data_IF_957984563981
#
_entry.id   IF_957984563981
#
_cell.length_a   1.000
_cell.length_b   1.000
_cell.length_c   1.000
_cell.angle_alpha   90.00
_cell.angle_beta   90.00
_cell.angle_gamma   90.00
#
_symmetry.space_group_name_H-M   'P 1'
#
loop_
_entity.id
_entity.type
_entity.pdbx_description
1 polymer ?
#
# COMPACT_ATOMS: atom_id res chain seq x y z
N UNK A 1 11.26 8.59 -21.76
CA UNK A 1 9.89 7.60 -21.78
C UNK A 1 9.60 7.27 -20.13
N UNK A 2 8.11 8.20 -19.69
CA UNK A 2 8.05 7.35 -18.78
C UNK A 2 7.32 6.12 -18.39
N UNK A 3 7.87 5.28 -17.54
CA UNK A 3 6.96 4.15 -17.43
C UNK A 3 5.75 4.43 -16.18
N UNK A 4 4.50 4.31 -16.59
CA UNK A 4 3.33 4.57 -16.02
C UNK A 4 2.22 3.46 -15.90
N UNK A 5 1.70 3.47 -14.98
CA UNK A 5 0.85 3.02 -14.25
C UNK A 5 -0.50 3.79 -14.09
N UNK A 6 -1.74 2.96 -15.41
CA UNK A 6 -2.80 3.74 -15.36
C UNK A 6 -4.01 2.92 -14.18
N UNK A 7 -3.61 2.26 -13.97
CA UNK A 7 -4.54 1.56 -12.96
C UNK A 7 -4.69 2.05 -11.77
N UNK A 8 -5.60 2.85 -11.22
CA UNK A 8 -6.56 3.18 -9.80
C UNK A 8 -6.48 1.93 -8.79
N UNK A 9 -6.08 2.52 -7.91
CA UNK A 9 -5.78 1.91 -6.41
C UNK A 9 -6.64 2.24 -5.75
N UNK A 10 -7.73 1.34 -5.76
CA UNK A 10 -9.38 1.66 -5.27
C UNK A 10 -9.56 0.20 -5.14
N UNK A 11 -9.69 -0.89 -4.25
CA UNK A 11 -10.25 -1.97 -3.87
C UNK A 11 -11.37 -1.36 -2.90
N UNK A 12 -12.67 -2.26 -3.00
CA UNK A 12 -14.21 -1.97 -2.96
C UNK A 12 -14.92 -3.04 -2.51
N UNK A 13 -15.56 -2.54 -1.77
CA UNK A 13 -16.38 -3.74 -0.99
C UNK A 13 -17.98 -3.71 -1.37
N UNK A 14 -18.71 -4.32 -1.05
CA UNK A 14 -20.34 -4.39 -1.32
C UNK A 14 -20.58 -4.96 0.01
N UNK A 15 -20.08 -5.05 1.21
CA UNK A 15 -20.05 -6.21 2.31
C UNK A 15 -20.89 -5.11 3.45
N UNK A 16 -21.70 -5.22 4.17
CA UNK A 16 -22.12 -4.21 4.96
C UNK A 16 -21.50 -5.03 6.50
N UNK A 17 -21.14 -3.65 7.09
CA UNK A 17 -19.82 -4.21 7.90
C UNK A 17 -18.08 -4.42 8.00
N UNK A 18 -18.16 -4.29 6.07
CA UNK A 18 -16.74 -3.93 5.70
C UNK A 18 -15.37 -3.00 6.61
N UNK A 19 -14.64 -3.86 7.00
CA UNK A 19 -13.94 -3.41 7.67
C UNK A 19 -12.81 -2.80 6.74
N UNK A 20 -12.04 -1.69 6.85
CA UNK A 20 -11.06 -0.66 6.32
C UNK A 20 -9.94 0.10 6.91
N UNK A 21 -9.12 0.08 7.04
CA UNK A 21 -7.63 1.15 7.87
C UNK A 21 -7.84 2.57 6.93
N UNK A 22 -8.47 3.70 7.96
CA UNK A 22 -7.93 5.01 7.65
C UNK A 22 -6.83 5.28 7.58
N UNK A 23 -6.47 5.98 5.71
CA UNK A 23 -5.49 6.39 5.75
C UNK A 23 -4.84 7.34 6.33
N UNK A 24 -3.88 7.98 6.80
CA UNK A 24 -3.30 8.79 7.86
C UNK A 24 -3.29 8.93 9.20
N UNK A 25 -3.85 7.57 9.71
CA UNK A 25 -4.35 7.34 10.86
C UNK A 25 -4.10 5.72 10.85
N UNK A 26 -4.39 5.58 12.44
CA UNK A 26 -4.52 3.90 13.34
C UNK A 26 -5.86 3.88 13.67
N UNK A 27 -7.15 4.12 12.96
CA UNK A 27 -8.25 3.68 12.77
C UNK A 27 -8.52 2.96 12.40
N UNK A 28 -9.20 1.58 12.33
CA UNK A 28 -9.95 0.55 12.17
C UNK A 28 -11.10 1.60 11.83
N UNK A 29 -12.18 1.55 10.42
CA UNK A 29 -13.12 1.79 10.25
C UNK A 29 -14.38 0.61 9.50
N UNK A 30 -15.46 0.44 10.52
CA UNK A 30 -16.41 -0.61 9.97
C UNK A 30 -17.42 -0.02 9.99
N UNK A 31 -18.14 0.14 8.69
CA UNK A 31 -18.83 0.57 7.39
C UNK A 31 -20.00 0.00 7.65
N UNK A 32 -21.33 0.61 8.19
CA UNK A 32 -22.70 0.30 8.30
C UNK A 32 -23.44 1.34 7.35
N UNK A 33 -24.62 0.98 6.30
CA UNK A 33 -25.41 1.73 5.64
C UNK A 33 -25.91 3.06 6.79
N UNK A 34 -25.95 2.85 8.23
CA UNK A 34 -26.34 3.66 8.82
C UNK A 34 -25.39 3.61 10.19
N UNK A 35 -24.41 3.31 10.16
CA UNK A 35 -22.77 3.54 11.31
C UNK A 35 -22.18 3.34 10.52
N UNK A 36 -21.10 4.38 11.40
CA UNK A 36 -19.84 4.54 11.02
C UNK A 36 -19.20 3.94 12.51
N UNK A 37 -18.30 2.65 12.66
CA UNK A 37 -17.33 3.02 13.74
C UNK A 37 -16.18 3.24 13.41
N UNK A 38 -15.33 3.59 14.03
CA UNK A 38 -13.93 3.78 14.58
C UNK A 38 -13.40 3.52 15.33
N UNK A 39 -12.54 2.51 15.41
CA UNK A 39 -11.60 1.92 16.48
C UNK A 39 -10.52 2.01 16.29
N UNK A 40 -9.92 2.62 17.18
CA UNK A 40 -8.38 3.07 17.41
C UNK A 40 -7.42 1.88 17.92
N UNK A 41 -6.74 1.40 16.61
CA UNK A 41 -5.58 0.33 16.47
C UNK A 41 -4.60 0.09 17.74
N UNK A 42 -4.46 1.43 18.15
CA UNK A 42 -3.46 1.68 19.13
C UNK A 42 -3.58 1.48 20.63
N UNK A 43 -5.39 1.35 21.30
CA UNK A 43 -6.01 1.95 21.96
C UNK A 43 -5.59 2.83 22.68
N UNK A 44 -5.38 4.32 22.18
CA UNK A 44 -5.15 5.37 22.69
C UNK A 44 -6.63 6.11 22.87
N UNK A 45 -7.86 5.59 22.41
CA UNK A 45 -8.65 6.30 22.81
C UNK A 45 -10.24 4.93 22.53
N UNK A 46 -11.64 5.29 22.87
CA UNK A 46 -12.41 4.39 23.21
C UNK A 46 -13.07 4.68 21.80
N UNK A 47 -13.70 3.70 21.11
CA UNK A 47 -14.32 3.72 19.72
C UNK A 47 -14.95 4.96 19.49
N UNK A 48 -15.35 5.38 18.49
CA UNK A 48 -15.88 6.52 18.04
C UNK A 48 -17.33 5.77 17.02
N UNK A 49 -18.56 6.44 17.28
CA UNK A 49 -19.77 6.09 16.77
C UNK A 49 -20.42 7.03 15.98
N UNK A 50 -20.55 7.08 14.40
CA UNK A 50 -21.70 8.22 14.13
C UNK A 50 -22.36 7.26 13.42
N UNK A 51 -24.30 7.57 14.03
CA UNK A 51 -25.04 7.16 13.33
C UNK A 51 -25.75 8.17 12.12
N UNK A 52 -25.94 7.62 10.75
CA UNK A 52 -26.43 8.26 9.72
C UNK A 52 -27.84 8.05 10.15
N UNK A 53 -28.59 8.90 9.57
CA UNK A 53 -30.65 8.79 9.70
C UNK A 53 -30.59 8.83 7.93
N UNK A 54 -30.83 7.55 7.80
CA UNK A 54 -30.81 7.38 5.57
C UNK A 54 -32.10 6.11 6.04
N UNK A 55 -32.46 6.45 5.10
CA UNK A 55 -34.22 5.68 5.26
C UNK A 55 -34.05 4.82 4.25
N UNK A 56 -34.28 3.14 4.32
CA UNK A 56 -34.59 2.20 3.80
C UNK A 56 -33.28 1.45 3.46
N UNK A 57 -33.17 0.78 2.76
CA UNK A 57 -31.81 -0.18 1.95
C UNK A 57 -30.95 0.65 1.28
N UNK A 58 -29.18 0.47 1.19
CA UNK A 58 -28.93 1.45 0.39
C UNK A 58 -28.71 0.31 -0.63
N UNK A 59 -28.65 0.68 -2.01
CA UNK A 59 -28.91 -0.37 -3.04
C UNK A 59 -27.93 0.32 -4.52
N UNK A 60 -26.75 -0.23 -4.89
CA UNK A 60 -25.89 -0.99 -3.92
C UNK A 60 -25.31 -0.41 -3.02
N UNK A 61 -24.58 -0.96 -1.75
CA UNK A 61 -24.00 0.03 -0.43
C UNK A 61 -22.54 -0.50 -1.42
N UNK A 62 -22.23 0.46 -1.45
CA UNK A 62 -20.63 0.70 -1.58
C UNK A 62 -19.61 1.21 -0.63
N UNK A 63 -18.20 0.68 -0.66
CA UNK A 63 -17.20 1.23 0.04
C UNK A 63 -16.11 1.35 -0.64
N UNK A 64 -15.26 1.88 -0.67
CA UNK A 64 -14.31 2.42 -2.10
C UNK A 64 -12.89 2.42 -1.20
N UNK A 65 -12.21 2.19 -1.22
CA UNK A 65 -11.16 2.73 -0.62
C UNK A 65 -9.81 3.66 -1.33
N UNK A 66 -9.95 4.84 -1.57
CA UNK A 66 -9.48 5.70 -2.67
C UNK A 66 -7.79 5.99 -2.13
N UNK A 67 -6.84 4.76 -2.71
CA UNK A 67 -5.26 4.97 -2.24
C UNK A 67 -4.60 6.02 -2.46
N UNK A 68 -5.03 6.84 -3.81
CA UNK A 68 -4.73 7.75 -4.30
C UNK A 68 -4.93 9.38 -3.71
N UNK A 69 -6.05 8.96 -3.06
CA UNK A 69 -6.34 10.40 -2.39
C UNK A 69 -6.16 10.28 -0.79
N UNK A 70 -6.11 9.15 -0.32
CA UNK A 70 -6.27 8.69 0.90
C UNK A 70 -7.36 8.38 1.83
N UNK A 71 -8.63 8.24 1.37
CA UNK A 71 -9.64 8.43 1.48
C UNK A 71 -10.46 7.17 1.33
N UNK A 72 -11.91 7.11 2.46
CA UNK A 72 -12.85 5.58 2.19
C UNK A 72 -13.95 6.60 1.74
N UNK A 73 -14.44 6.11 0.66
CA UNK A 73 -15.39 7.03 -0.19
C UNK A 73 -16.89 5.81 -0.06
N UNK A 74 -17.47 6.07 0.29
CA UNK A 74 -19.11 5.33 0.78
C UNK A 74 -20.41 5.99 -0.04
N UNK A 75 -20.64 5.57 -0.94
CA UNK A 75 -21.94 5.46 -1.50
C UNK A 75 -23.21 4.24 -2.02
N UNK A 76 -24.00 4.75 -2.47
CA UNK A 76 -25.52 3.87 -3.06
C UNK A 76 -26.60 4.82 -2.99
N UNK A 77 -27.85 4.35 -3.98
CA UNK A 77 -29.15 4.44 -3.26
C UNK A 77 -29.82 4.27 -2.61
N UNK A 78 -30.40 5.72 -1.89
CA UNK A 78 -31.09 5.41 -0.43
C UNK A 78 -33.11 5.59 -1.09
N UNK A 79 -34.06 5.47 -0.20
CA UNK A 79 -35.28 5.46 -0.76
C UNK A 79 -35.17 6.57 -0.66
N UNK A 80 -34.29 7.92 -0.27
CA UNK A 80 -34.71 9.61 -0.86
C UNK A 80 -33.52 9.89 -1.86
N UNK A 81 -32.58 9.10 -2.38
CA UNK A 81 -32.03 9.51 -3.34
C UNK A 81 -30.68 8.75 -2.96
N UNK A 82 -29.73 9.30 -4.03
CA UNK A 82 -28.18 8.90 -4.05
C UNK A 82 -27.61 9.32 -3.46
N UNK A 83 -26.58 9.09 -2.58
CA UNK A 83 -26.03 9.20 -1.58
C UNK A 83 -24.44 9.46 -1.81
N UNK A 84 -23.40 10.35 -1.48
CA UNK A 84 -21.98 9.85 -1.22
C UNK A 84 -21.45 10.73 -0.31
N UNK A 85 -20.75 9.90 0.57
CA UNK A 85 -19.55 10.75 1.40
C UNK A 85 -18.44 10.12 1.30
N UNK A 86 -17.33 10.88 1.90
CA UNK A 86 -15.96 10.51 1.96
C UNK A 86 -15.60 11.00 3.63
N UNK A 87 -14.69 9.92 4.26
CA UNK A 87 -13.87 9.82 5.13
C UNK A 87 -12.51 9.96 4.59
N UNK A 88 -11.94 10.50 5.68
CA UNK A 88 -10.57 11.07 5.74
C UNK A 88 -9.73 11.45 7.44
N UNK A 89 -8.28 10.97 7.43
CA UNK A 89 -8.05 11.93 8.51
C UNK A 89 -7.26 13.09 8.15
N UNK A 90 -6.99 14.17 8.64
CA UNK A 90 -5.95 15.15 8.68
C UNK A 90 -6.02 16.40 9.59
N UNK A 91 -4.57 16.76 9.97
CA UNK A 91 -4.63 17.52 11.15
C UNK A 91 -5.56 17.45 12.02
N UNK A 92 -5.29 15.82 13.31
CA UNK A 92 -5.66 15.51 13.94
C UNK A 92 -7.51 15.63 13.93
N UNK A 93 -8.16 15.29 13.15
CA UNK A 93 -9.54 15.59 12.93
C UNK A 93 -9.85 14.32 12.25
N UNK A 94 -10.70 13.59 12.33
CA UNK A 94 -11.44 12.51 11.04
C UNK A 94 -12.70 13.73 10.84
N UNK A 95 -12.46 13.58 9.42
CA UNK A 95 -13.60 14.55 8.44
C UNK A 95 -14.09 13.48 8.00
N UNK A 96 -15.52 13.80 7.90
CA UNK A 96 -16.75 13.21 7.14
C UNK A 96 -17.05 14.38 5.93
N UNK A 97 -17.02 14.00 4.64
CA UNK A 97 -17.41 15.18 3.65
C UNK A 97 -18.64 14.58 2.79
N UNK A 98 -19.44 15.46 3.29
CA UNK A 98 -20.81 14.88 2.48
C UNK A 98 -20.79 15.20 0.72
N UNK A 99 -20.47 14.33 -0.22
CA UNK A 99 -20.06 14.77 -1.54
C UNK A 99 -21.50 15.27 -2.11
N UNK A 100 -22.46 14.14 -1.56
CA UNK A 100 -24.03 14.08 -2.69
C UNK A 100 -24.99 13.75 -1.44
N UNK A 101 -26.04 14.36 -1.48
CA UNK A 101 -27.32 14.09 -0.74
C UNK A 101 -28.16 14.63 -1.22
N UNK A 102 -29.31 13.91 -1.67
CA UNK A 102 -30.70 14.53 -2.27
C UNK A 102 -31.23 16.22 -1.25
N UNK A 103 -30.78 15.92 -0.01
CA UNK A 103 -31.66 17.12 0.97
C UNK A 103 -30.60 17.47 1.41
N UNK A 104 -30.35 16.99 3.28
CA UNK A 104 -29.57 16.72 4.11
C UNK A 104 -29.12 15.36 4.50
N UNK A 105 -27.87 15.22 4.90
CA UNK A 105 -27.53 13.96 5.51
C UNK A 105 -27.62 14.24 6.88
N UNK A 106 -28.54 13.97 7.57
CA UNK A 106 -28.67 13.52 9.15
C UNK A 106 -27.17 12.93 9.73
N UNK A 107 -26.73 13.24 11.32
CA UNK A 107 -25.78 12.65 12.08
C UNK A 107 -26.28 12.46 13.34
N UNK A 108 -25.48 11.69 13.91
CA UNK A 108 -25.89 11.65 15.84
C UNK A 108 -24.21 11.42 16.27
N UNK A 109 -23.44 12.22 16.68
CA UNK A 109 -22.22 11.92 17.38
C UNK A 109 -22.18 12.14 18.16
N UNK A 110 -22.12 11.22 19.52
CA UNK A 110 -22.81 11.57 20.80
C UNK A 110 -23.75 12.22 21.17
N UNK A 111 -24.48 13.38 21.94
CA UNK A 111 -25.59 14.16 21.80
C UNK A 111 -26.00 15.16 21.48
N UNK A 112 -24.70 15.25 19.82
CA UNK A 112 -24.83 16.55 19.03
C UNK A 112 -25.28 16.03 17.85
N UNK A 113 -27.01 16.01 17.55
CA UNK A 113 -27.28 16.06 16.40
C UNK A 113 -26.87 17.18 14.84
N UNK A 114 -26.27 16.77 14.06
CA UNK A 114 -25.62 17.81 12.88
C UNK A 114 -26.80 17.20 11.55
N UNK A 115 -26.78 17.78 10.65
CA UNK A 115 -27.09 18.24 9.35
C UNK A 115 -25.97 18.58 8.49
N UNK A 116 -25.64 17.74 7.41
CA UNK A 116 -24.76 18.11 6.47
C UNK A 116 -25.54 18.21 5.27
N UNK A 117 -25.34 19.57 4.26
CA UNK A 117 -25.60 19.73 2.94
C UNK A 117 -24.48 19.10 2.59
N UNK A 118 -24.63 19.11 1.13
CA UNK A 118 -23.58 18.53 -0.48
C UNK A 118 -22.51 19.70 0.01
N UNK A 119 -21.13 18.95 -0.21
CA UNK A 119 -19.39 19.79 -0.08
C UNK A 119 -19.45 20.31 1.55
N UNK A 120 -20.12 19.92 2.52
CA UNK A 120 -19.85 20.46 3.93
C UNK A 120 -19.44 18.94 4.59
N UNK A 121 -18.26 19.55 5.52
CA UNK A 121 -17.66 18.81 6.41
C UNK A 121 -18.09 18.55 8.00
N UNK A 122 -18.11 17.49 7.94
CA UNK A 122 -17.86 17.20 9.60
C UNK A 122 -16.88 16.62 10.34
N UNK A 123 -15.82 17.60 11.05
CA UNK A 123 -14.87 17.63 12.02
C UNK A 123 -15.20 17.17 13.33
N UNK A 124 -14.27 15.65 13.51
CA UNK A 124 -14.13 14.80 14.63
C UNK A 124 -12.74 15.30 15.51
N UNK A 125 -12.70 16.56 16.46
CA UNK A 125 -11.08 16.26 16.83
C UNK A 125 -11.24 15.10 17.53
N UNK A 126 -9.69 14.36 17.12
CA UNK A 126 -8.78 13.42 17.95
C UNK A 126 -7.70 13.94 18.60
N UNK A 127 -7.31 13.32 19.65
CA UNK A 127 -6.45 13.84 20.61
C UNK A 127 -5.21 13.76 20.35
N UNK A 128 -4.72 13.48 18.85
CA UNK A 128 -3.05 12.97 18.80
C UNK A 128 -3.25 13.93 17.45
N UNK A 129 -1.65 14.21 17.24
CA UNK A 129 -1.50 14.34 15.85
C UNK A 129 -0.39 13.01 15.09
N UNK A 130 -0.41 12.96 13.75
CA UNK A 130 0.21 11.77 13.18
C UNK A 130 0.72 12.28 11.82
N UNK A 131 2.05 12.36 11.82
CA UNK A 131 2.83 12.58 10.72
C UNK A 131 2.77 11.55 9.60
N UNK A 132 2.32 11.74 8.48
CA UNK A 132 2.29 11.05 7.13
C UNK A 132 3.25 10.92 6.10
N UNK A 133 4.35 10.23 5.99
CA UNK A 133 5.09 10.09 5.11
C UNK A 133 4.44 10.12 3.35
N UNK A 134 4.32 11.19 2.79
CA UNK A 134 3.41 11.01 1.73
C UNK A 134 4.41 10.37 0.80
N UNK A 135 4.82 9.39 0.65
CA UNK A 135 5.45 8.55 -0.32
C UNK A 135 4.23 7.85 -1.34
N UNK A 136 4.42 7.59 -2.40
CA UNK A 136 3.34 7.68 -3.48
C UNK A 136 4.18 6.10 -4.53
N UNK A 137 5.03 5.13 -4.16
CA UNK A 137 5.90 4.11 -4.33
C UNK A 137 4.39 3.60 -5.16
N UNK A 138 4.12 3.31 -6.30
CA UNK A 138 3.17 2.24 -7.04
C UNK A 138 4.17 1.01 -7.42
N UNK A 139 3.17 0.39 -7.23
CA UNK A 139 3.39 -1.14 -7.22
C UNK A 139 2.75 -1.86 -8.55
N UNK A 140 2.38 -2.96 -9.68
CA UNK A 140 1.82 -3.49 -10.18
C UNK A 140 2.03 -4.43 -11.14
N UNK A 141 1.35 -5.78 -10.63
CA UNK A 141 1.97 -6.87 -10.97
C UNK A 141 1.49 -8.09 -12.15
N UNK A 142 0.53 -7.03 -13.27
CA UNK A 142 0.11 -7.08 -14.37
C UNK A 142 -1.44 -7.42 -14.06
N UNK A 143 -1.84 -7.71 -13.46
CA UNK A 143 -3.53 -7.84 -13.38
C UNK A 143 -4.24 -6.53 -12.94
N UNK A 144 -5.47 -6.95 -14.04
CA UNK A 144 -6.12 -5.73 -14.44
C UNK A 144 -8.07 -6.29 -13.89
N UNK A 145 -7.99 -7.19 -13.15
CA UNK A 145 -9.33 -7.87 -12.49
C UNK A 145 -10.08 -6.74 -11.74
N UNK A 146 -10.88 -6.51 -11.50
CA UNK A 146 -12.18 -5.74 -10.58
C UNK A 146 -11.61 -5.95 -9.04
N UNK A 147 -11.12 -4.73 -8.19
CA UNK A 147 -10.42 -4.50 -6.89
C UNK A 147 -11.44 -4.70 -6.34
N UNK A 148 -12.68 -5.59 -6.23
CA UNK A 148 -13.55 -6.36 -5.07
C UNK A 148 -13.27 -7.15 -3.92
N UNK A 149 -13.02 -6.79 -3.10
CA UNK A 149 -12.13 -7.19 -2.15
C UNK A 149 -12.78 -8.48 -1.62
N UNK A 150 -13.81 -8.70 -1.14
CA UNK A 150 -14.20 -10.20 -1.32
C UNK A 150 -13.59 -11.65 -2.12
N UNK A 151 -13.76 -10.79 -3.62
CA UNK A 151 -13.43 -11.68 -5.08
C UNK A 151 -12.02 -11.67 -4.60
N UNK A 152 -10.81 -10.68 -4.75
CA UNK A 152 -9.58 -10.84 -3.69
C UNK A 152 -9.37 -11.49 -3.25
N UNK A 153 -9.25 -11.37 -1.80
CA UNK A 153 -9.63 -12.27 -0.92
C UNK A 153 -9.49 -13.92 -1.09
N UNK A 154 -10.79 -14.38 -1.97
CA UNK A 154 -11.23 -15.56 -2.20
C UNK A 154 -10.61 -16.49 -3.23
N UNK A 155 -9.99 -15.00 -4.19
CA UNK A 155 -8.47 -15.73 -4.89
C UNK A 155 -7.01 -15.70 -4.33
N UNK A 156 -7.16 -15.37 -3.26
CA UNK A 156 -5.94 -15.36 -2.55
C UNK A 156 -4.42 -15.37 -2.97
N UNK A 157 -4.46 -14.20 -4.46
CA UNK A 157 -3.62 -14.29 -5.02
C UNK A 157 -2.81 -12.99 -4.70
N UNK A 158 -1.62 -13.16 -4.68
CA UNK A 158 -0.42 -12.23 -3.86
C UNK A 158 -0.15 -11.21 -5.05
N UNK A 159 -0.31 -11.34 -6.75
CA UNK A 159 -0.38 -10.08 -7.45
C UNK A 159 -1.39 -9.46 -7.61
N UNK A 160 -2.66 -9.83 -7.09
CA UNK A 160 -3.94 -8.85 -6.77
C UNK A 160 -3.52 -7.89 -5.38
N UNK A 161 -2.65 -8.74 -4.42
CA UNK A 161 -2.51 -8.25 -2.58
C UNK A 161 -1.48 -7.27 -2.82
N UNK A 162 -0.72 -7.69 -3.22
CA UNK A 162 0.58 -6.87 -3.07
C UNK A 162 0.91 -5.41 -3.29
N UNK A 163 0.04 -4.91 -4.50
CA UNK A 163 0.13 -3.15 -4.59
C UNK A 163 -0.89 -2.29 -4.05
N UNK A 164 -2.07 -2.92 -3.42
CA UNK A 164 -2.89 -2.53 -2.20
C UNK A 164 -1.62 -2.70 -0.94
N UNK A 165 -1.24 -4.14 -0.04
CA UNK A 165 -0.61 -3.90 0.55
C UNK A 165 0.76 -2.41 1.24
N UNK A 166 1.74 -2.80 0.29
CA UNK A 166 2.46 -1.82 -0.31
C UNK A 166 2.19 -0.30 -0.52
N UNK A 167 0.68 -0.13 -1.30
CA UNK A 167 0.24 1.40 -1.24
C UNK A 167 -0.75 2.39 0.23
N UNK A 168 -1.19 1.04 0.75
CA UNK A 168 -1.80 1.56 2.17
C UNK A 168 -0.76 2.17 2.98
N UNK A 169 0.45 0.55 3.38
CA UNK A 169 1.40 0.97 4.15
C UNK A 169 2.03 2.29 4.11
N UNK A 170 1.78 3.15 2.85
CA UNK A 170 2.88 4.27 2.71
C UNK A 170 1.69 5.45 3.58
N UNK A 171 0.63 4.83 3.72
CA UNK A 171 -0.56 6.39 4.17
C UNK A 171 -0.82 5.60 5.52
N UNK A 172 0.28 4.75 6.22
CA UNK A 172 -0.25 4.80 7.90
C UNK A 172 1.57 5.75 8.04
N UNK A 173 1.11 6.36 9.15
CA UNK A 173 1.93 7.04 10.27
C UNK A 173 3.33 6.17 10.99
N UNK A 174 4.57 7.00 10.01
CA UNK A 174 5.28 6.33 11.08
C UNK A 174 5.84 5.59 12.28
N UNK A 175 5.76 5.00 13.08
CA UNK A 175 5.83 4.50 14.22
C UNK A 175 7.29 3.99 14.99
N UNK A 176 7.83 4.73 15.18
CA UNK A 176 9.12 3.47 15.88
C UNK A 176 8.46 2.68 17.10
N UNK A 177 8.64 1.64 16.42
CA UNK A 177 8.66 -0.09 17.52
C UNK A 177 9.99 -0.77 18.04
N UNK A 178 10.33 -1.13 19.02
CA UNK A 178 11.29 -2.43 18.93
C UNK A 178 10.76 -3.79 18.30
N UNK A 179 12.00 -4.18 17.99
CA UNK A 179 11.89 -5.51 16.97
C UNK A 179 11.49 -5.89 18.18
N UNK A 180 10.54 -6.97 17.49
CA UNK A 180 9.52 -8.30 18.65
C UNK A 180 9.66 -9.17 17.39
N UNK A 181 10.00 -10.77 17.64
CA UNK A 181 9.74 -11.73 17.02
C UNK A 181 8.91 -12.57 17.60
N UNK A 182 7.84 -12.18 18.11
CA UNK A 182 6.60 -12.98 18.85
C UNK A 182 5.41 -12.59 18.06
N UNK A 183 4.16 -13.73 18.70
CA UNK A 183 2.67 -13.56 18.16
C UNK A 183 3.00 -13.42 16.27
N UNK A 184 2.01 -12.44 16.10
CA UNK A 184 2.05 -11.96 14.60
C UNK A 184 3.32 -11.77 13.62
N UNK A 185 4.22 -11.00 14.87
CA UNK A 185 5.58 -10.54 14.39
C UNK A 185 6.51 -11.73 14.08
N UNK A 186 6.34 -12.62 14.76
CA UNK A 186 7.03 -14.45 14.30
C UNK A 186 6.72 -14.27 12.71
N UNK A 187 5.69 -14.06 12.17
CA UNK A 187 5.56 -14.40 10.78
C UNK A 187 6.13 -13.77 10.15
N UNK A 188 5.99 -12.26 10.41
CA UNK A 188 7.48 -11.14 9.27
C UNK A 188 8.86 -11.60 9.76
N UNK A 189 9.24 -12.36 10.78
CA UNK A 189 10.42 -12.62 11.00
C UNK A 189 10.52 -14.06 10.26
N UNK A 190 9.59 -14.96 10.09
CA UNK A 190 9.61 -15.64 8.58
C UNK A 190 9.75 -15.21 7.25
N UNK A 191 9.22 -14.40 6.71
CA UNK A 191 9.30 -13.95 5.65
C UNK A 191 10.66 -12.80 5.84
N UNK A 192 11.46 -12.46 6.41
CA UNK A 192 12.78 -11.86 6.63
C UNK A 192 13.58 -13.16 6.30
N UNK A 193 13.60 -14.19 7.00
CA UNK A 193 14.47 -14.98 6.93
C UNK A 193 14.31 -16.05 5.67
N UNK A 194 13.52 -15.96 5.20
CA UNK A 194 13.19 -16.36 3.66
C UNK A 194 13.69 -15.25 2.20
N UNK A 195 13.34 -14.43 2.98
CA UNK A 195 13.96 -13.46 1.71
C UNK A 195 15.80 -12.95 2.35
N UNK A 196 16.08 -13.38 3.16
CA UNK A 196 17.36 -13.33 3.46
C UNK A 196 18.53 -14.38 2.75
N UNK A 197 17.78 -16.10 3.22
CA UNK A 197 18.15 -16.54 2.39
C UNK A 197 17.90 -17.54 1.10
N UNK A 198 17.06 -15.81 0.38
CA UNK A 198 16.60 -16.53 -0.95
C UNK A 198 15.74 -17.39 -1.44
N UNK A 199 14.79 -17.85 -0.29
CA UNK A 199 14.28 -19.42 -0.57
C UNK A 199 13.02 -18.64 -1.58
N UNK A 200 12.82 -18.42 -2.74
CA UNK A 200 12.05 -17.52 -3.42
C UNK A 200 10.81 -18.47 -3.32
N UNK A 201 10.72 -19.64 -3.48
CA UNK A 201 9.05 -20.67 -3.43
C UNK A 201 8.53 -20.40 -1.73
N UNK A 202 9.50 -20.25 -0.91
CA UNK A 202 8.70 -20.12 -0.31
C UNK A 202 8.10 -19.07 0.87
N UNK A 203 8.76 -17.48 -0.10
CA UNK A 203 8.46 -16.35 0.39
C UNK A 203 6.74 -16.02 0.40
N UNK A 204 6.01 -16.64 -0.97
CA UNK A 204 4.98 -16.75 -1.04
C UNK A 204 4.05 -17.47 0.22
N UNK A 205 4.40 -18.22 0.23
CA UNK A 205 3.68 -19.32 1.07
C UNK A 205 3.70 -18.23 2.74
N UNK A 206 5.29 -17.87 3.16
CA UNK A 206 5.18 -16.30 4.57
C UNK A 206 4.42 -15.72 4.28
N UNK A 207 4.20 -14.80 3.28
CA UNK A 207 3.70 -13.73 2.88
C UNK A 207 2.26 -13.83 3.41
N UNK A 208 1.52 -15.36 2.47
CA UNK A 208 0.26 -15.75 2.59
C UNK A 208 -0.25 -15.86 3.69
N UNK A 209 1.01 -16.89 4.89
CA UNK A 209 0.36 -16.54 6.55
C UNK A 209 0.58 -15.19 7.18
N UNK A 210 1.21 -14.42 6.80
CA UNK A 210 1.00 -13.05 6.96
C UNK A 210 -0.40 -12.62 6.91
N UNK A 211 -0.84 -12.54 5.32
CA UNK A 211 -1.92 -11.76 4.65
C UNK A 211 -3.52 -12.48 5.89
N UNK A 212 -3.39 -13.85 5.80
CA UNK A 212 -4.58 -14.64 6.36
C UNK A 212 -4.26 -14.27 8.20
N UNK A 213 -3.41 -14.70 8.80
CA UNK A 213 -3.37 -14.33 10.59
C UNK A 213 -3.21 -12.60 10.73
N UNK A 214 -2.26 -11.99 10.44
CA UNK A 214 -2.33 -10.97 10.51
C UNK A 214 -3.27 -9.47 10.06
N UNK A 215 -4.23 -9.67 9.29
CA UNK A 215 -4.95 -8.78 8.59
C UNK A 215 -6.61 -9.30 8.75
N UNK A 216 -7.63 -8.04 8.65
CA UNK A 216 -9.14 -8.60 8.50
C UNK A 216 -9.43 -7.26 7.06
N UNK A 217 -10.58 -7.40 7.13
CA UNK A 217 -11.08 -6.30 5.78
C UNK A 217 -9.70 -6.09 4.38
N UNK A 218 -10.24 -4.92 4.05
CA UNK A 218 -8.79 -4.36 3.73
C UNK A 218 -7.96 -4.19 4.22
N UNK A 219 -6.86 -4.96 4.61
CA UNK A 219 -5.75 -4.53 5.23
C UNK A 219 -5.67 -4.14 6.37
N UNK A 220 -6.53 -4.04 7.24
CA UNK A 220 -6.24 -3.90 8.71
C UNK A 220 -6.00 -4.61 9.58
N UNK A 221 -4.90 -4.30 10.29
CA UNK A 221 -3.96 -5.16 11.29
C UNK A 221 -4.49 -5.91 12.69
N UNK A 222 -4.44 -6.89 12.39
CA UNK A 222 -4.90 -7.70 13.99
C UNK A 222 -3.82 -8.18 14.81
N UNK A 223 -3.72 -8.53 16.05
CA UNK A 223 -2.74 -9.10 16.77
C UNK A 223 -3.25 -10.35 17.40
N UNK A 224 -4.44 -10.95 16.73
CA UNK A 224 -4.93 -12.05 17.08
C UNK A 224 -5.82 -12.63 15.86
N UNK A 225 -5.76 -14.03 15.78
CA UNK A 225 -6.26 -14.33 14.62
C UNK A 225 -7.63 -14.74 14.98
N UNK A 226 -8.85 -13.20 14.40
CA UNK A 226 -9.98 -13.43 14.72
C UNK A 226 -10.77 -14.21 13.52
N UNK A 227 -9.97 -14.92 13.20
CA UNK A 227 -11.11 -15.86 12.14
C UNK A 227 -10.30 -17.20 12.01
N UNK A 228 -9.74 -17.48 13.00
CA UNK A 228 -9.09 -19.17 13.45
C UNK A 228 -8.95 -19.87 12.31
N UNK A 229 -7.82 -18.95 12.10
CA UNK A 229 -6.99 -19.93 11.13
C UNK A 229 -6.22 -21.26 11.30
N UNK A 230 -4.98 -21.01 12.73
CA UNK A 230 -4.83 -21.98 13.36
C UNK A 230 -3.36 -21.83 12.76
N UNK A 231 -2.61 -20.34 12.30
CA UNK A 231 -1.40 -20.28 11.80
C UNK A 231 -0.42 -20.74 13.12
N UNK A 232 -0.76 -19.60 14.01
CA UNK A 232 -0.61 -19.28 15.27
C UNK A 232 -0.59 -20.13 16.26
N UNK A 233 0.21 -20.53 17.61
CA UNK A 233 -0.44 -21.43 18.48
C UNK A 233 -0.27 -20.70 20.12
N UNK A 234 0.12 -19.10 19.63
CA UNK A 234 0.54 -18.55 20.97
C UNK A 234 -0.26 -17.41 20.29
N UNK A 235 -0.61 -16.43 21.04
CA UNK A 235 -1.35 -15.24 20.68
C UNK A 235 -0.78 -14.64 22.22
N UNK A 236 -0.19 -13.13 21.61
CA UNK A 236 0.62 -11.92 22.74
C UNK A 236 -0.24 -10.74 21.61
N UNK A 237 -0.08 -10.00 23.12
CA UNK A 237 -0.79 -8.36 22.86
C UNK A 237 0.64 -8.16 22.90
N UNK A 238 1.20 -7.21 22.11
CA UNK A 238 2.22 -6.47 21.60
C UNK A 238 2.30 -5.41 20.58
N UNK A 239 2.88 -3.93 21.05
CA UNK A 239 2.78 -2.86 20.38
C UNK A 239 2.31 -3.05 18.51
N UNK A 240 2.72 -1.65 18.21
CA UNK A 240 1.57 -1.37 17.87
C UNK A 240 0.87 -2.12 16.49
N UNK A 241 -0.43 -2.49 16.24
CA UNK A 241 -0.93 -3.18 15.44
C UNK A 241 -0.18 -2.84 14.35
N UNK A 242 -0.65 -1.21 13.83
CA UNK A 242 -0.11 -0.76 12.64
C UNK A 242 1.65 -1.38 12.47
N UNK A 243 2.59 -1.37 13.18
CA UNK A 243 3.28 -1.98 12.76
C UNK A 243 3.58 -3.44 11.51
N UNK A 244 2.59 -3.87 12.02
CA UNK A 244 2.75 -4.95 11.55
C UNK A 244 2.11 -5.16 9.63
N UNK A 245 1.77 -4.35 9.64
CA UNK A 245 1.51 -3.46 7.84
C UNK A 245 2.99 -2.69 7.52
N UNK A 246 3.79 -1.90 8.21
CA UNK A 246 4.73 -1.52 8.25
C UNK A 246 6.03 -2.10 7.79
N UNK A 247 5.94 -3.23 8.47
CA UNK A 247 7.13 -4.10 8.79
C UNK A 247 7.36 -4.80 7.73
N UNK A 248 5.85 -5.62 7.10
CA UNK A 248 5.80 -6.42 6.50
C UNK A 248 5.86 -5.77 4.90
N UNK A 249 5.60 -4.69 4.98
CA UNK A 249 4.97 -3.86 3.28
C UNK A 249 6.69 -3.33 3.35
N UNK A 250 7.47 -2.86 4.84
CA UNK A 250 9.03 -3.24 3.64
C UNK A 250 9.70 -4.12 3.70
N UNK A 251 9.35 -5.39 4.00
CA UNK A 251 9.49 -6.42 3.59
C UNK A 251 9.28 -7.02 2.01
N UNK A 252 8.22 -6.44 1.73
CA UNK A 252 7.55 -6.69 0.43
C UNK A 252 8.60 -5.54 -0.22
N UNK A 253 8.58 -4.62 -0.23
CA UNK A 253 9.19 -3.61 -1.03
C UNK A 253 10.81 -4.33 -0.92
N UNK A 254 11.06 -5.01 -0.52
CA UNK A 254 12.94 -5.45 -0.60
C UNK A 254 12.59 -7.05 -1.17
N UNK A 255 11.78 -7.21 -1.76
CA UNK A 255 11.73 -8.32 -3.05
C UNK A 255 11.98 -7.68 -4.46
N UNK A 256 11.85 -6.19 -4.58
CA UNK A 256 12.02 -5.70 -5.70
C UNK A 256 13.06 -4.75 -5.82
N UNK A 257 13.07 -4.03 -4.54
CA UNK A 257 14.84 -2.91 -4.48
C UNK A 257 15.24 -2.91 -3.00
N UNK A 258 16.50 -3.07 -2.74
CA UNK A 258 17.06 -2.64 -1.13
C UNK A 258 17.97 -1.81 -1.96
N UNK A 259 18.37 -0.94 -0.98
CA UNK A 259 19.42 -0.23 -0.94
C UNK A 259 20.48 -0.09 0.24
N UNK A 260 21.66 -0.37 -0.01
CA UNK A 260 22.86 0.27 0.62
C UNK A 260 23.80 1.03 0.39
N UNK A 261 23.43 1.41 0.94
CA UNK A 261 24.40 3.13 0.76
C UNK A 261 24.87 3.73 -0.42
N UNK A 262 25.78 3.30 -1.25
CA UNK A 262 25.31 3.39 -2.70
C UNK A 262 25.22 2.65 -3.81
N UNK A 263 24.39 1.30 -3.20
CA UNK A 263 24.48 0.33 -4.37
C UNK A 263 23.16 0.09 -4.42
N UNK A 264 22.10 -0.17 -5.43
CA UNK A 264 20.87 -0.20 -5.32
C UNK A 264 21.13 -1.56 -5.97
N UNK A 265 20.05 -2.54 -5.01
CA UNK A 265 20.06 -4.07 -5.82
C UNK A 265 18.53 -4.27 -6.19
N UNK A 266 18.58 -4.18 -7.59
CA UNK A 266 17.25 -4.41 -8.55
C UNK A 266 16.61 -5.43 -8.03
N UNK A 267 15.79 -5.80 -8.41
CA UNK A 267 14.39 -7.05 -8.37
C UNK A 267 15.79 -8.57 -7.45
N UNK A 268 16.08 -8.15 -6.12
CA UNK A 268 17.15 -8.85 -5.79
C UNK A 268 16.50 -10.39 -5.58
N UNK A 269 15.06 -10.24 -4.68
CA UNK A 269 14.69 -11.78 -4.48
C UNK A 269 13.06 -11.93 -4.72
N UNK A 270 12.97 -11.65 -6.35
CA UNK A 270 11.33 -11.76 -6.62
C UNK A 270 11.25 -13.30 -6.63
N UNK A 271 9.93 -13.71 -5.94
CA UNK A 271 9.33 -14.85 -6.58
C UNK A 271 8.74 -15.46 -7.80
N UNK A 272 8.70 -16.35 -8.28
CA UNK A 272 8.83 -16.92 -9.71
C UNK A 272 7.26 -16.39 -10.11
N UNK A 273 6.71 -16.30 -9.40
CA UNK A 273 4.76 -16.36 -9.41
C UNK A 273 4.52 -14.60 -9.81
N UNK A 274 5.73 -13.83 -9.61
CA UNK A 274 5.68 -12.01 -9.49
C UNK A 274 6.29 -12.44 -11.46
N UNK A 275 6.04 -12.75 -12.29
CA UNK A 275 6.81 -12.75 -13.48
C UNK A 275 7.03 -11.39 -14.45
N UNK A 276 5.48 -10.66 -13.68
CA UNK A 276 6.18 -9.55 -14.50
C UNK A 276 5.72 -8.12 -13.59
N UNK A 277 5.63 -7.23 -13.84
CA UNK A 277 5.19 -5.84 -13.27
C UNK A 277 6.40 -3.96 -13.31
N UNK A 278 5.23 -3.29 -12.85
CA UNK A 278 6.46 -2.14 -12.74
C UNK A 278 6.15 -1.73 -11.36
N UNK A 279 6.89 -0.78 -10.55
CA UNK A 279 7.15 -0.33 -9.84
C UNK A 279 7.40 1.02 -10.20
N UNK A 280 6.97 1.99 -9.93
CA UNK A 280 6.92 3.28 -9.99
C UNK A 280 7.28 4.20 -9.12
N UNK A 281 7.85 5.52 -9.19
CA UNK A 281 7.75 6.67 -7.66
C UNK A 281 8.84 6.34 -6.52
N UNK A 282 9.63 5.30 -6.88
CA UNK A 282 9.99 4.62 -5.62
C UNK A 282 11.14 5.48 -5.36
N UNK A 283 11.36 5.37 -4.58
CA UNK A 283 12.50 6.74 -3.55
C UNK A 283 13.42 6.47 -2.84
N UNK A 284 14.45 6.86 -3.02
CA UNK A 284 15.85 6.38 -2.43
C UNK A 284 15.91 7.11 -1.35
N UNK A 285 16.96 6.70 -0.01
CA UNK A 285 17.02 7.45 0.88
C UNK A 285 17.82 9.11 0.23
N UNK A 286 18.56 9.28 -0.41
CA UNK A 286 18.81 10.20 -1.06
C UNK A 286 18.22 10.82 -2.05
N UNK A 287 16.33 10.69 -1.61
CA UNK A 287 15.26 11.42 -2.97
C UNK A 287 15.96 11.56 -4.33
N UNK A 288 16.73 10.12 -4.65
CA UNK A 288 16.44 9.95 -5.67
C UNK A 288 14.95 8.96 -6.04
N UNK A 289 14.78 9.17 -7.24
CA UNK A 289 13.40 8.49 -7.98
C UNK A 289 14.00 7.69 -8.97
N UNK A 290 13.07 5.82 -8.89
CA UNK A 290 13.52 5.37 -9.55
C UNK A 290 12.14 4.56 -10.40
N UNK A 291 11.69 4.57 -11.12
CA UNK A 291 10.71 3.42 -11.87
C UNK A 291 11.69 2.00 -12.52
N UNK A 292 10.82 1.10 -12.24
CA UNK A 292 11.59 0.07 -13.13
C UNK A 292 10.01 -1.01 -13.58
N UNK A 293 10.58 -1.52 -14.67
CA UNK A 293 9.43 -2.25 -15.17
C UNK A 293 10.30 -4.04 -15.75
N UNK A 294 9.43 -5.22 -15.36
CA UNK A 294 9.91 -6.53 -15.57
C UNK A 294 9.15 -7.28 -16.13
N UNK A 295 9.20 -8.32 -17.24
CA UNK A 295 8.36 -9.05 -17.65
C UNK A 295 8.78 -10.31 -18.26
N UNK A 296 8.59 -11.67 -18.13
CA UNK A 296 9.08 -13.05 -18.03
C UNK A 296 10.06 -13.33 -17.01
N UNK A 297 10.11 -12.78 -15.60
CA UNK A 297 11.04 -12.80 -14.92
C UNK A 297 12.38 -12.12 -15.05
N UNK A 298 12.45 -10.61 -16.03
CA UNK A 298 13.72 -10.27 -16.13
C UNK A 298 13.47 -8.72 -16.48
N UNK A 299 14.39 -7.94 -15.58
CA UNK A 299 14.11 -6.58 -15.61
C UNK A 299 14.70 -6.14 -17.42
N UNK A 300 13.40 -4.93 -17.97
CA UNK A 300 13.33 -4.65 -18.67
C UNK A 300 13.58 -3.15 -19.16
N UNK A 301 13.51 -2.01 -18.10
CA UNK A 301 13.37 -0.81 -18.50
C UNK A 301 13.84 -0.41 -16.84
N UNK A 302 14.62 0.71 -16.74
CA UNK A 302 14.53 1.77 -15.66
C UNK A 302 14.51 2.73 -16.14
N UNK A 303 14.17 3.59 -15.57
CA UNK A 303 14.56 5.13 -15.26
C UNK A 303 14.99 5.35 -13.71
N UNK A 304 16.07 6.21 -13.94
CA UNK A 304 16.53 7.18 -12.40
C UNK A 304 16.55 8.84 -13.04
N UNK A 305 15.86 9.16 -12.00
CA UNK A 305 15.92 10.71 -11.73
C UNK A 305 17.33 10.75 -10.19
N UNK A 306 17.95 10.87 -10.58
CA UNK A 306 19.01 11.77 -9.19
C UNK A 306 18.51 12.89 -8.60
N UNK A 307 18.49 13.06 -6.87
CA UNK A 307 18.88 14.55 -6.53
C UNK A 307 19.75 15.19 -6.81
N UNK A 308 21.02 14.36 -7.09
CA UNK A 308 22.23 15.44 -6.74
C UNK A 308 23.04 14.35 -7.85
N UNK A 309 24.25 15.11 -8.47
CA UNK A 309 25.08 14.42 -9.59
C UNK A 309 26.04 13.77 -8.93
N UNK A 310 25.90 12.67 -8.68
CA UNK A 310 26.84 11.55 -8.01
C UNK A 310 26.95 9.80 -9.07
N UNK A 311 28.08 9.41 -9.64
CA UNK A 311 27.64 8.05 -9.21
C UNK A 311 26.76 7.17 -9.04
N UNK A 312 25.85 6.22 -9.46
CA UNK A 312 25.32 4.94 -9.14
C UNK A 312 25.72 3.82 -9.20
N UNK A 313 25.76 2.46 -8.20
CA UNK A 313 25.91 1.40 -9.10
C UNK A 313 24.53 0.87 -8.52
N UNK A 314 24.40 -0.01 -9.48
CA UNK A 314 23.14 -0.95 -9.52
C UNK A 314 23.82 -2.37 -9.74
N UNK A 315 23.27 -3.37 -8.46
CA UNK A 315 23.39 -4.89 -8.83
C UNK A 315 21.99 -5.33 -9.11
N UNK A 316 22.22 -5.55 -10.67
CA UNK A 316 20.74 -5.73 -11.77
C UNK A 316 20.72 -7.48 -11.37
N UNK A 317 19.76 -8.33 -11.73
CA UNK A 317 19.27 -9.56 -11.58
C UNK A 317 20.38 -10.45 -12.49
N UNK A 318 20.77 -11.67 -12.37
CA UNK A 318 21.60 -12.39 -13.16
C UNK A 318 20.76 -12.39 -14.72
N UNK A 319 21.53 -12.56 -16.03
CA UNK A 319 21.50 -12.85 -17.43
C UNK A 319 21.15 -11.69 -18.01
N UNK A 320 21.56 -10.36 -17.19
CA UNK A 320 21.75 -8.97 -17.89
C UNK A 320 22.87 -8.74 -18.16
N UNK A 321 23.66 -8.27 -19.45
CA UNK A 321 24.65 -8.91 -19.50
C UNK A 321 24.93 -6.97 -20.05
N UNK A 322 24.23 -6.01 -20.74
CA UNK A 322 24.56 -4.77 -20.83
C UNK A 322 23.29 -3.80 -20.69
N UNK A 323 23.29 -2.56 -20.37
CA UNK A 323 22.59 -1.69 -20.77
C UNK A 323 22.94 -0.51 -21.83
N UNK A 324 21.38 -0.25 -22.15
CA UNK A 324 21.89 1.49 -23.08
C UNK A 324 21.34 2.08 -21.96
N UNK A 325 22.23 3.30 -21.83
CA UNK A 325 21.63 4.58 -21.24
C UNK A 325 21.65 5.14 -22.22
N UNK A 326 20.55 6.23 -21.73
CA UNK A 326 20.40 7.31 -22.30
C UNK A 326 20.11 8.72 -21.18
N UNK A 327 20.33 9.52 -21.94
CA UNK A 327 20.36 11.05 -21.02
C UNK A 327 18.83 11.97 -21.90
N UNK A 328 18.62 12.10 -23.24
CA UNK A 328 17.37 12.38 -23.75
C UNK A 328 16.99 11.49 -24.49
N UNK A 329 15.81 11.86 -24.74
CA UNK A 329 14.78 10.79 -25.36
C UNK A 329 15.26 10.26 -27.13
N UNK A 330 15.58 11.49 -27.23
CA UNK A 330 16.19 11.47 -28.69
C UNK A 330 17.39 10.84 -29.11
N UNK A 331 18.35 10.36 -27.65
CA UNK A 331 19.68 10.16 -28.21
C UNK A 331 19.91 8.33 -28.97
N UNK A 332 20.80 8.08 -29.41
CA UNK A 332 20.58 6.38 -29.57
C UNK A 332 21.30 6.37 -28.24
N UNK A 333 21.74 7.01 -27.41
CA UNK A 333 22.63 6.41 -25.97
C UNK A 333 23.56 5.52 -26.00
N UNK A 334 24.51 5.20 -24.87
CA UNK A 334 25.91 4.65 -24.77
C UNK A 334 25.63 3.40 -24.24
N UNK A 335 25.68 2.94 -24.41
CA UNK A 335 26.27 0.92 -24.01
C UNK A 335 27.11 0.80 -23.25
N UNK A 336 26.75 0.57 -21.76
CA UNK A 336 27.55 0.08 -20.21
C UNK A 336 27.47 -1.35 -20.40
N UNK A 337 28.27 -1.43 -19.46
CA UNK A 337 28.32 -3.48 -19.66
C UNK A 337 28.10 -3.69 -18.29
N UNK A 338 27.62 -4.79 -17.89
CA UNK A 338 27.43 -5.23 -16.58
C UNK A 338 28.60 -6.28 -16.57
N UNK A 339 29.40 -6.36 -14.99
CA UNK A 339 30.39 -6.97 -14.69
C UNK A 339 29.74 -8.34 -14.52
N UNK A 340 30.50 -9.79 -14.52
CA UNK A 340 29.98 -10.84 -14.41
C UNK A 340 29.68 -11.07 -13.34
N UNK A 341 29.61 -10.35 -11.91
CA UNK A 341 28.92 -10.27 -11.04
C UNK A 341 27.36 -9.78 -10.56
N UNK A 342 27.40 -9.28 -12.05
CA UNK A 342 25.95 -9.06 -12.32
C UNK A 342 26.23 -6.69 -12.15
N UNK A 343 26.87 -6.36 -11.62
CA UNK A 343 27.02 -4.61 -11.40
C UNK A 343 27.28 -3.89 -12.55
N UNK A 344 26.49 -2.52 -12.42
CA UNK A 344 26.05 -1.60 -13.57
C UNK A 344 26.61 -0.62 -12.66
N UNK A 345 27.54 0.22 -13.28
CA UNK A 345 28.25 1.27 -12.73
C UNK A 345 27.64 2.51 -13.73
N UNK A 346 26.55 3.53 -13.18
CA UNK A 346 26.39 4.37 -13.90
C UNK A 346 27.03 5.28 -13.31
N UNK A 347 27.56 6.39 -14.63
CA UNK A 347 28.73 7.33 -14.05
C UNK A 347 27.80 8.60 -13.82
N UNK A 348 28.08 9.91 -12.73
CA UNK A 348 27.72 10.66 -12.72
C UNK A 348 26.08 11.28 -13.78
N UNK A 349 25.50 11.72 -13.50
CA UNK A 349 24.61 12.05 -14.66
C UNK A 349 24.64 13.75 -14.47
N UNK A 350 24.93 14.19 -15.40
CA UNK A 350 25.49 15.69 -15.17
C UNK A 350 23.58 16.11 -15.81
N UNK A 351 22.83 14.96 -16.29
CA UNK A 351 21.24 15.84 -16.57
C UNK A 351 21.00 14.98 -15.80
N UNK A 352 20.21 14.95 -14.42
CA UNK A 352 19.68 14.14 -13.04
C UNK A 352 18.73 13.36 -14.06
N UNK A 353 18.43 12.72 -15.21
CA UNK A 353 17.76 11.74 -15.53
C UNK A 353 17.80 11.10 -16.50
N UNK A 354 18.22 9.70 -16.20
CA UNK A 354 18.72 8.29 -17.35
C UNK A 354 17.59 7.48 -17.33
N UNK A 355 17.50 7.09 -18.54
CA UNK A 355 17.00 5.89 -19.00
C UNK A 355 17.83 4.52 -19.39
N UNK A 356 17.39 3.66 -18.53
CA UNK A 356 18.25 1.88 -19.14
C UNK A 356 17.27 1.19 -19.81
N UNK A 357 17.91 0.57 -21.01
CA UNK A 357 17.30 -0.47 -21.69
C UNK A 357 17.81 -1.93 -21.07
N UNK A 358 17.57 -2.76 -20.77
CA UNK A 358 18.39 -3.71 -20.32
C UNK A 358 18.17 -5.11 -21.04
N UNK A 359 19.44 -5.13 -21.61
CA UNK A 359 19.99 -6.29 -22.57
C UNK A 359 20.29 -7.57 -22.26
N UNK A 360 20.48 -8.72 -23.08
CA UNK A 360 20.77 -10.21 -22.09
C UNK A 360 21.74 -10.33 -22.98
N UNK A 361 22.61 -11.35 -22.21
CA UNK A 361 23.43 -12.00 -22.79
C UNK A 361 22.79 -12.79 -24.37
#
# INVERSE_FOLDING_TARGET
MSITIAHRMRPFSHKMGSVFLLPNSHFKVELFPTLLRFTDLENRIKPIEIRLFIRGPIQPFTVELDLESGAICVFGETLDGYIRYSLFYRASELLLLCEKTPSTLQLKYRSTLSQLKPKQTLAIPVPFCLESQGLQERLHLGIHKAQDWELVQRRFNLQEIFPFWLALAQWVPSITYEDNDQGMFSLIRKCQMAIEKKEKLQIVNCFKNVFLAAFEGVFVPRLFDSDYQGILDVEEKALPATALLLQSAKLLRRLFFVEEENLFSILPCVPPELHCGRLIQLQTTKLDRIDMEWSKKRLRRMFIQTSNTRPITCQLPKGISSCRLRVHRKDKGQKLQVTKEGILHIPALAHLKAWLDCFER
#
